data_IF_233584234404
#
_entry.id   IF_233584234404
#
_cell.length_a   1.000
_cell.length_b   1.000
_cell.length_c   1.000
_cell.angle_alpha   90.00
_cell.angle_beta   90.00
_cell.angle_gamma   90.00
#
_symmetry.space_group_name_H-M   'P 1'
#
loop_
_entity.id
_entity.type
_entity.pdbx_description
1 polymer ?
#
# COMPACT_ATOMS: atom_id res chain seq x y z
N UNK A 1 2.13 7.26 -48.89
CA UNK A 1 1.44 7.10 -47.55
C UNK A 1 2.83 6.56 -47.17
N UNK A 2 2.54 7.47 -45.59
CA UNK A 2 3.17 6.76 -44.82
C UNK A 2 2.35 6.37 -43.73
N UNK A 3 2.19 5.45 -43.24
CA UNK A 3 1.27 5.00 -41.49
C UNK A 3 1.87 5.30 -40.70
N UNK A 4 1.86 6.45 -39.79
CA UNK A 4 2.50 7.19 -38.51
C UNK A 4 2.25 6.10 -37.39
N UNK A 5 3.39 5.25 -37.38
CA UNK A 5 3.67 4.58 -36.16
C UNK A 5 3.02 4.77 -34.34
N UNK A 6 1.80 4.57 -34.42
CA UNK A 6 1.20 4.87 -32.75
C UNK A 6 2.46 4.37 -31.95
N UNK A 7 3.01 5.24 -31.59
CA UNK A 7 3.66 4.59 -30.11
C UNK A 7 2.79 4.11 -29.32
N UNK A 8 2.45 2.90 -29.26
CA UNK A 8 1.43 2.18 -27.82
C UNK A 8 2.63 2.91 -26.52
N UNK A 9 1.84 3.64 -26.34
CA UNK A 9 2.73 4.20 -24.66
C UNK A 9 1.86 2.99 -23.88
N UNK A 10 2.63 1.99 -23.25
CA UNK A 10 2.59 0.90 -22.30
C UNK A 10 2.27 2.08 -21.10
N UNK A 11 1.51 3.01 -20.83
CA UNK A 11 1.23 3.71 -19.61
C UNK A 11 0.98 2.40 -18.31
N UNK A 12 2.34 2.10 -17.71
CA UNK A 12 2.11 1.13 -16.55
C UNK A 12 1.18 2.23 -15.31
N UNK A 13 0.06 1.28 -15.50
CA UNK A 13 -0.67 2.34 -14.49
C UNK A 13 -0.31 1.27 -12.82
N UNK A 14 0.57 2.47 -12.28
CA UNK A 14 1.00 1.85 -10.92
C UNK A 14 -0.16 1.90 -9.70
N UNK A 15 -0.90 0.75 -10.03
CA UNK A 15 -2.27 1.31 -9.18
C UNK A 15 -1.86 0.71 -7.55
N UNK A 16 -2.16 1.97 -6.57
CA UNK A 16 -1.78 1.81 -5.53
C UNK A 16 -3.25 1.44 -4.36
N UNK A 17 -2.72 0.56 -3.71
CA UNK A 17 -4.08 0.73 -2.36
C UNK A 17 -3.58 1.38 -1.38
N UNK A 18 -3.90 1.96 -0.94
CA UNK A 18 -3.96 2.71 0.53
C UNK A 18 -5.28 2.78 1.38
N UNK A 19 -4.63 2.11 2.34
CA UNK A 19 -5.43 1.22 3.55
C UNK A 19 -5.41 1.91 5.28
N UNK A 20 -6.13 3.45 5.16
CA UNK A 20 -6.15 3.68 6.41
C UNK A 20 -5.25 5.13 6.77
N UNK A 21 -4.92 5.47 5.59
CA UNK A 21 -3.90 6.68 5.32
C UNK A 21 -4.84 7.77 5.66
N UNK A 22 -3.99 8.79 6.50
CA UNK A 22 -4.92 10.11 7.08
C UNK A 22 -5.70 10.54 5.47
N UNK A 23 -6.43 10.73 5.99
CA UNK A 23 -7.82 11.72 5.13
C UNK A 23 -6.94 12.64 4.06
N UNK A 24 -6.57 13.36 4.60
CA UNK A 24 -5.78 14.33 4.42
C UNK A 24 -4.52 13.60 3.39
N UNK A 25 -3.81 13.08 3.56
CA UNK A 25 -2.69 12.72 2.90
C UNK A 25 -3.43 11.95 1.93
N UNK A 26 -4.67 10.98 2.13
CA UNK A 26 -5.24 10.26 0.99
C UNK A 26 -6.36 11.51 -0.22
N UNK A 27 -6.26 12.51 0.12
CA UNK A 27 -6.78 13.21 -0.92
C UNK A 27 -5.86 14.44 -1.25
N UNK A 28 -4.70 14.53 -1.02
CA UNK A 28 -3.95 14.56 -1.99
C UNK A 28 -3.02 13.90 -2.79
N UNK A 29 -3.21 12.64 -2.73
CA UNK A 29 -2.18 11.46 -3.36
C UNK A 29 -3.52 11.22 -4.48
N UNK A 30 -4.73 11.24 -4.38
CA UNK A 30 -5.80 11.51 -5.08
C UNK A 30 -5.79 12.38 -6.15
N UNK A 31 -5.37 13.22 -5.64
CA UNK A 31 -5.52 14.53 -6.52
C UNK A 31 -4.29 14.61 -7.37
N UNK A 32 -3.36 14.40 -6.91
CA UNK A 32 -1.87 13.84 -7.76
C UNK A 32 -1.74 12.95 -8.89
N UNK A 33 -2.53 11.98 -8.54
CA UNK A 33 -2.51 10.97 -9.00
C UNK A 33 -4.26 10.22 -9.04
N UNK A 34 -5.31 10.25 -9.81
CA UNK A 34 -6.67 9.94 -9.36
C UNK A 34 -7.21 8.55 -9.76
N UNK A 35 -6.37 8.06 -11.07
CA UNK A 35 -6.52 7.13 -11.47
C UNK A 35 -5.40 5.98 -11.34
N UNK A 36 -4.56 5.74 -10.14
CA UNK A 36 -3.41 5.23 -9.74
C UNK A 36 -3.67 4.95 -7.95
N UNK A 37 -4.49 5.49 -7.56
CA UNK A 37 -5.03 5.67 -6.68
C UNK A 37 -5.85 5.10 -5.49
N UNK A 38 -6.32 3.71 -5.11
CA UNK A 38 -7.67 3.33 -4.26
C UNK A 38 -7.60 3.61 -2.89
N UNK A 39 -8.20 4.25 -2.42
CA UNK A 39 -8.11 4.30 -0.90
C UNK A 39 -9.52 3.99 -0.11
N UNK A 40 -8.86 2.51 1.01
CA UNK A 40 -9.89 2.08 1.76
C UNK A 40 -9.81 2.24 3.39
N UNK A 41 -10.68 2.25 4.14
CA UNK A 41 -10.91 2.49 5.30
C UNK A 41 -10.34 1.26 6.64
N UNK A 42 -10.59 0.21 5.48
CA UNK A 42 -10.82 -1.09 6.54
C UNK A 42 -10.46 -2.21 5.75
N UNK A 43 -9.71 -3.11 6.32
CA UNK A 43 -8.55 -4.67 5.56
C UNK A 43 -9.77 -5.12 4.87
N UNK A 44 -11.22 -5.53 5.23
CA UNK A 44 -12.28 -6.12 4.69
C UNK A 44 -12.27 -5.53 3.22
N UNK A 45 -12.61 -4.22 3.06
CA UNK A 45 -12.61 -3.46 1.85
C UNK A 45 -11.75 -3.74 1.34
N UNK A 46 -10.69 -3.44 1.26
CA UNK A 46 -9.03 -3.73 0.50
C UNK A 46 -8.95 -5.43 -0.33
N UNK A 47 -9.48 -6.38 0.60
CA UNK A 47 -9.35 -7.89 0.38
C UNK A 47 -10.57 -7.35 -1.03
N UNK A 48 -11.74 -7.24 -0.85
CA UNK A 48 -12.24 -6.63 -1.34
C UNK A 48 -12.12 -6.25 -3.06
N UNK A 49 -11.04 -5.12 -2.61
CA UNK A 49 -10.42 -4.57 -4.00
C UNK A 49 -9.75 -5.22 -4.46
N UNK A 50 -8.61 -6.44 -4.12
CA UNK A 50 -7.60 -7.10 -4.51
C UNK A 50 -8.54 -8.22 -5.09
N UNK A 51 -9.54 -8.33 -4.74
CA UNK A 51 -9.83 -9.28 -5.86
C UNK A 51 -10.50 -8.94 -6.93
N UNK A 52 -10.78 -7.73 -7.56
CA UNK A 52 -11.79 -6.86 -8.48
C UNK A 52 -10.52 -6.39 -9.30
N UNK A 53 -9.23 -5.75 -8.47
CA UNK A 53 -8.46 -4.71 -9.24
C UNK A 53 -6.92 -5.48 -9.86
N UNK A 54 -6.59 -4.85 -10.44
CA UNK A 54 -4.71 -5.33 -10.59
C UNK A 54 -4.00 -4.24 -9.42
N UNK A 55 -3.57 -4.58 -8.52
CA UNK A 55 -2.49 -3.73 -7.03
C UNK A 55 -1.52 -4.12 -7.24
N UNK A 56 -0.61 -3.14 -8.07
CA UNK A 56 0.59 -3.02 -8.00
C UNK A 56 1.27 -2.88 -6.20
N UNK A 57 1.06 -2.16 -5.94
CA UNK A 57 1.16 -1.63 -4.36
C UNK A 57 0.46 -1.36 -3.12
N UNK A 58 0.71 -2.16 -2.23
CA UNK A 58 -0.34 -1.80 -1.02
C UNK A 58 0.49 -1.33 0.09
N UNK A 59 0.32 -0.10 0.57
CA UNK A 59 0.20 1.17 1.67
C UNK A 59 -0.82 0.62 3.09
N UNK A 60 -0.22 0.08 3.83
CA UNK A 60 -1.12 -0.58 4.95
C UNK A 60 -1.04 0.72 6.28
N UNK A 61 -1.83 1.81 7.15
CA UNK A 61 -1.60 2.05 8.23
C UNK A 61 -1.59 1.26 9.10
N UNK A 62 -0.58 0.89 9.97
CA UNK A 62 -1.05 0.11 11.47
C UNK A 62 -2.06 0.47 12.11
N UNK A 63 -2.18 1.74 12.24
CA UNK A 63 -3.06 3.15 13.25
C UNK A 63 -4.56 2.27 12.85
N UNK A 64 -5.04 1.83 11.26
CA UNK A 64 -6.25 1.96 11.04
C UNK A 64 -6.93 0.49 11.67
N UNK A 65 -5.82 -0.36 12.11
CA UNK A 65 -6.52 -1.52 12.77
C UNK A 65 -6.31 -1.96 14.52
N UNK A 66 -7.02 -2.45 15.15
CA UNK A 66 -6.60 -2.93 15.83
C UNK A 66 -5.91 -4.14 16.44
N UNK A 67 -5.81 -4.95 15.41
CA UNK A 67 -4.65 -5.94 15.48
C UNK A 67 -4.16 -6.09 13.96
N UNK A 68 -3.72 -5.29 13.53
CA UNK A 68 -2.97 -4.98 12.17
C UNK A 68 -1.67 -6.33 12.17
N UNK A 69 -1.68 -7.27 12.50
CA UNK A 69 -0.76 -8.29 12.30
C UNK A 69 -1.87 -9.11 12.20
N UNK A 70 -2.94 -9.41 12.23
CA UNK A 70 -3.74 -10.51 11.87
C UNK A 70 -4.47 -9.75 10.51
N UNK A 71 -4.38 -8.55 10.27
CA UNK A 71 -5.11 -8.15 9.02
C UNK A 71 -4.08 -7.82 8.24
N UNK A 72 -2.66 -8.18 8.23
CA UNK A 72 -1.50 -8.41 7.50
C UNK A 72 -1.68 -9.83 6.87
N UNK A 73 -1.79 -10.70 7.91
CA UNK A 73 -1.61 -12.30 7.70
C UNK A 73 -3.35 -12.06 6.78
N UNK A 74 -4.05 -11.62 6.65
CA UNK A 74 -5.56 -11.99 5.85
C UNK A 74 -4.89 -10.82 4.82
N UNK A 75 -4.56 -9.90 4.67
CA UNK A 75 -4.03 -9.12 3.42
C UNK A 75 -3.07 -10.00 2.67
N UNK A 76 -1.89 -10.14 3.36
CA UNK A 76 -1.42 -11.34 2.26
C UNK A 76 -1.51 -12.54 1.79
N UNK A 77 -2.79 -13.10 2.52
CA UNK A 77 -3.66 -14.53 1.58
C UNK A 77 -4.03 -14.18 0.36
N UNK A 78 -4.65 -12.81 0.46
CA UNK A 78 -5.30 -12.42 -0.93
C UNK A 78 -4.75 -11.47 -1.99
N UNK A 79 -3.37 -11.19 -1.45
CA UNK A 79 -2.22 -10.47 -2.35
C UNK A 79 -1.90 -11.50 -3.31
N UNK A 80 -1.63 -10.97 -4.42
CA UNK A 80 -0.88 -11.34 -5.48
C UNK A 80 1.01 -11.44 -4.88
N UNK A 81 1.51 -12.33 -5.46
CA UNK A 81 2.86 -12.55 -4.87
C UNK A 81 3.99 -11.56 -5.65
N UNK A 82 3.28 -10.79 -6.74
CA UNK A 82 3.92 -9.65 -7.58
C UNK A 82 3.79 -8.82 -6.59
N UNK A 83 2.49 -8.60 -6.17
CA UNK A 83 2.28 -6.70 -5.11
C UNK A 83 3.32 -6.35 -4.30
N UNK A 84 3.68 -5.65 -3.85
CA UNK A 84 4.52 -4.78 -3.39
C UNK A 84 3.88 -4.43 -1.97
N UNK A 85 3.82 -5.00 -0.63
CA UNK A 85 3.22 -4.50 0.62
C UNK A 85 4.48 -4.05 1.75
N UNK A 86 3.92 -2.32 1.68
CA UNK A 86 4.60 -1.56 2.43
C UNK A 86 3.79 -1.75 3.89
N UNK A 87 3.78 -1.87 4.73
CA UNK A 87 3.23 -1.72 6.09
C UNK A 87 3.94 -0.40 6.69
N UNK A 88 3.10 0.66 7.47
CA UNK A 88 4.00 1.86 8.10
C UNK A 88 3.45 1.43 9.35
N UNK A 89 4.03 1.61 10.36
CA UNK A 89 4.20 1.17 11.61
C UNK A 89 4.50 2.69 12.07
N UNK A 90 3.56 2.96 13.41
CA UNK A 90 3.89 4.05 14.55
C UNK A 90 5.04 4.21 15.68
N UNK A 91 5.25 2.55 16.17
CA UNK A 91 6.31 1.95 16.62
C UNK A 91 7.32 1.35 16.12
N UNK A 92 8.91 1.82 16.74
CA UNK A 92 9.71 0.77 16.27
C UNK A 92 9.74 -0.84 17.21
N UNK A 93 9.85 -2.21 16.04
CA UNK A 93 9.73 -3.13 17.07
C UNK A 93 10.86 -4.17 15.87
N UNK A 94 11.92 -4.22 16.40
CA UNK A 94 13.01 -4.94 15.63
C UNK A 94 12.88 -6.17 15.29
N UNK A 95 12.29 -6.96 16.29
CA UNK A 95 11.49 -8.56 15.94
C UNK A 95 10.61 -8.29 14.84
N UNK A 96 9.32 -7.86 15.32
CA UNK A 96 8.62 -7.90 14.27
C UNK A 96 8.82 -7.37 13.16
N UNK A 97 9.69 -6.28 12.80
CA UNK A 97 10.34 -5.75 11.38
C UNK A 97 11.02 -7.23 10.65
N UNK A 98 11.77 -7.66 11.58
CA UNK A 98 12.44 -8.53 11.03
C UNK A 98 11.19 -9.97 10.48
N UNK A 99 10.17 -10.12 11.11
CA UNK A 99 9.71 -11.26 11.16
C UNK A 99 8.84 -10.49 9.75
N UNK A 100 8.36 -9.50 8.93
CA UNK A 100 7.46 -8.81 8.32
C UNK A 100 8.45 -8.97 6.88
N UNK A 101 9.83 -8.89 7.11
CA UNK A 101 10.80 -8.75 6.26
C UNK A 101 11.13 -10.21 5.41
N UNK A 102 10.72 -11.31 6.46
CA UNK A 102 10.86 -12.52 5.92
C UNK A 102 10.04 -12.95 5.21
N UNK A 103 8.55 -12.32 5.33
CA UNK A 103 7.28 -12.18 4.20
C UNK A 103 7.46 -11.74 3.28
N UNK A 104 8.40 -10.28 3.13
CA UNK A 104 8.67 -9.50 1.50
C UNK A 104 7.80 -8.25 2.46
N UNK A 105 7.34 -7.71 3.42
CA UNK A 105 6.85 -6.98 3.72
C UNK A 105 7.88 -5.55 3.80
N UNK A 106 7.94 -4.20 3.08
CA UNK A 106 8.31 -3.51 3.94
C UNK A 106 7.86 -2.38 5.09
N UNK A 107 8.99 -2.29 6.04
CA UNK A 107 8.32 -1.71 7.18
C UNK A 107 8.61 -0.61 6.72
N UNK A 108 8.13 0.71 7.23
CA UNK A 108 8.27 2.10 7.46
C UNK A 108 7.52 2.25 8.84
N UNK A 109 8.92 2.39 9.79
CA UNK A 109 8.46 2.81 11.22
C UNK A 109 8.94 4.45 11.39
N UNK A 110 7.68 5.31 12.12
CA UNK A 110 8.15 6.60 12.40
C UNK A 110 8.17 6.63 14.06
N UNK A 111 9.18 7.92 14.27
CA UNK A 111 9.93 7.69 14.74
C UNK A 111 10.95 7.28 15.16
N UNK A 112 12.33 7.00 14.83
CA UNK A 112 13.14 6.50 16.25
C UNK A 112 13.22 8.08 17.09
N UNK A 113 13.19 7.55 18.32
CA UNK A 113 13.49 9.25 19.47
C UNK A 113 15.06 9.83 18.90
N UNK A 114 14.69 11.36 18.50
CA UNK A 114 15.85 11.72 18.22
C UNK A 114 15.80 13.20 16.89
N UNK A 115 14.60 13.91 17.17
CA UNK A 115 14.07 15.00 16.22
C UNK A 115 12.70 15.80 17.16
N UNK A 116 13.31 16.30 18.22
CA UNK A 116 13.23 18.02 19.06
C UNK A 116 12.89 18.90 17.93
N UNK A 117 11.85 19.13 16.83
CA UNK A 117 11.82 20.46 16.34
C UNK A 117 10.93 21.46 17.12
#
# INVERSE_FOLDING_TARGET
MYQTNESVVFKVAHTVLAIGLRPTLTKELHRAHPHEIIATDHCNDAINTLLSEEIETIFFDSAASRDFEADVSALLSATPVTTRFVLITHTTNLGANQTFAGLGITTLTGPVKGLDL
#
